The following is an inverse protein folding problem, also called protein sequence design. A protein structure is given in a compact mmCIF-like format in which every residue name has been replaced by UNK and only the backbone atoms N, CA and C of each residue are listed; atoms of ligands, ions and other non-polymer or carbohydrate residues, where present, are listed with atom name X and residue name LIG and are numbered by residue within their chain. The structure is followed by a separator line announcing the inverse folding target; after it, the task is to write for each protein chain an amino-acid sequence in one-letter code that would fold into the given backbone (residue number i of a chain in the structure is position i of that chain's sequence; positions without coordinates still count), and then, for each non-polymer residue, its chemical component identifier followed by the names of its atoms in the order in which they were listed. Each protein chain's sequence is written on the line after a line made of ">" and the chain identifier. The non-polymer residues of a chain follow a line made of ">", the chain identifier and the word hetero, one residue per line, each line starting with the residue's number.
data_IF_944019362486
#
_entry.id   IF_944019362486
#
_cell.length_a   1.000
_cell.length_b   1.000
_cell.length_c   1.000
_cell.angle_alpha   90.00
_cell.angle_beta   90.00
_cell.angle_gamma   90.00
#
_symmetry.space_group_name_H-M   'P 1'
#
loop_
_entity.id
_entity.type
_entity.pdbx_description
1 polymer ?
#
# COMPACT_ATOMS: atom_id res chain seq x y z
N UNK A 1 7.77 30.71 55.65
CA UNK A 1 6.60 29.63 54.17
C UNK A 1 8.02 28.66 54.28
N UNK A 2 7.04 27.24 54.58
CA UNK A 2 8.06 26.08 54.47
C UNK A 2 7.78 25.50 53.08
N UNK A 3 8.60 25.20 52.53
CA UNK A 3 8.83 24.80 51.05
C UNK A 3 8.63 22.82 51.64
N UNK A 4 7.32 22.48 51.74
CA UNK A 4 6.97 20.73 51.72
C UNK A 4 7.37 20.16 50.71
N UNK A 5 8.70 19.82 51.09
CA UNK A 5 9.63 19.22 49.68
C UNK A 5 8.86 18.30 48.96
N UNK A 6 8.41 18.23 47.40
CA UNK A 6 8.21 17.14 46.52
C UNK A 6 8.84 16.16 46.62
N UNK A 7 10.03 15.72 47.37
CA UNK A 7 10.60 14.53 47.07
C UNK A 7 10.12 13.26 47.07
N UNK A 8 8.99 13.27 47.50
CA UNK A 8 7.87 12.00 48.04
C UNK A 8 7.72 11.91 46.88
N UNK A 9 7.23 12.59 46.02
CA UNK A 9 5.95 12.59 44.90
C UNK A 9 7.31 12.50 43.24
N UNK A 10 8.31 13.49 43.97
CA UNK A 10 9.60 12.29 42.68
C UNK A 10 9.90 11.49 42.36
N UNK A 11 10.11 10.89 43.49
CA UNK A 11 10.58 9.46 43.65
C UNK A 11 9.26 8.50 43.46
N UNK A 12 8.09 8.45 43.65
CA UNK A 12 7.54 7.86 43.14
C UNK A 12 6.65 8.19 41.85
N UNK A 13 7.54 9.03 40.93
CA UNK A 13 7.01 9.42 40.20
C UNK A 13 8.26 9.25 38.78
N UNK A 14 9.20 8.81 39.29
CA UNK A 14 10.50 7.89 38.51
C UNK A 14 10.45 6.10 38.99
N UNK A 15 9.67 5.78 40.13
CA UNK A 15 9.67 4.32 40.16
C UNK A 15 8.74 3.83 39.42
N UNK A 16 7.42 4.61 38.92
CA UNK A 16 6.35 4.40 37.98
C UNK A 16 6.53 4.64 36.84
N UNK A 17 7.20 5.55 36.53
CA UNK A 17 7.60 5.96 34.83
C UNK A 17 8.68 4.71 34.39
N UNK A 18 9.86 3.93 35.48
CA UNK A 18 10.52 3.40 34.82
C UNK A 18 10.08 2.30 35.15
N UNK A 19 9.33 1.43 35.92
CA UNK A 19 8.47 0.38 35.76
C UNK A 19 7.84 0.15 34.86
N UNK A 20 6.77 1.70 34.36
CA UNK A 20 5.92 1.22 32.86
C UNK A 20 6.73 1.27 31.87
N UNK A 21 8.06 2.32 32.12
CA UNK A 21 8.89 1.96 30.47
C UNK A 21 9.20 0.98 30.19
N UNK A 22 9.86 -0.02 31.54
CA UNK A 22 10.34 -1.76 31.00
C UNK A 22 9.19 -2.38 31.08
N UNK A 23 8.27 -2.24 31.77
CA UNK A 23 6.96 -3.05 31.23
C UNK A 23 6.47 -3.05 29.98
N UNK A 24 6.47 -1.52 29.32
CA UNK A 24 6.26 -1.49 28.03
C UNK A 24 7.57 -1.75 26.89
N UNK A 25 8.60 -1.62 27.38
CA UNK A 25 9.54 -2.40 26.39
C UNK A 25 10.06 -3.84 26.49
N UNK A 26 9.84 -4.49 27.22
CA UNK A 26 9.48 -5.63 28.07
C UNK A 26 8.28 -6.68 26.27
N UNK A 27 7.27 -6.06 26.56
CA UNK A 27 6.42 -6.49 25.97
C UNK A 27 6.54 -6.07 24.70
N UNK A 28 7.16 -4.99 23.94
CA UNK A 28 6.94 -4.58 22.58
C UNK A 28 8.66 -5.34 22.03
N UNK A 29 9.40 -6.23 22.92
CA UNK A 29 10.27 -6.55 22.48
C UNK A 29 9.90 -8.39 22.05
N UNK A 30 9.20 -8.54 22.74
CA UNK A 30 9.03 -10.19 23.30
C UNK A 30 7.87 -10.43 22.59
N UNK A 31 6.95 -9.28 21.80
CA UNK A 31 5.96 -9.43 20.76
C UNK A 31 6.48 -9.00 18.96
N UNK A 32 7.27 -8.61 19.21
CA UNK A 32 7.54 -7.99 18.05
C UNK A 32 7.94 -9.30 16.70
N UNK A 33 8.97 -10.21 16.96
CA UNK A 33 8.59 -10.89 16.06
C UNK A 33 7.39 -11.69 15.82
N UNK A 34 6.48 -11.85 16.33
CA UNK A 34 4.96 -12.76 16.08
C UNK A 34 4.30 -10.94 15.64
N UNK A 35 4.89 -10.18 15.83
CA UNK A 35 4.17 -9.22 14.97
C UNK A 35 4.41 -8.90 13.51
N UNK A 36 5.96 -9.09 13.40
CA UNK A 36 6.60 -9.49 12.64
C UNK A 36 6.14 -10.12 11.12
N UNK A 37 5.87 -11.03 12.19
CA UNK A 37 5.51 -12.38 11.04
C UNK A 37 4.19 -12.61 10.40
N UNK A 38 3.16 -11.83 11.29
CA UNK A 38 1.56 -11.37 11.18
C UNK A 38 1.54 -10.77 10.03
N UNK A 39 2.34 -9.44 10.17
CA UNK A 39 2.52 -7.92 9.01
C UNK A 39 2.94 -8.94 7.60
N UNK A 40 3.87 -9.62 7.52
CA UNK A 40 4.56 -10.49 6.65
C UNK A 40 3.19 -11.50 5.86
N UNK A 41 2.57 -12.39 6.67
CA UNK A 41 1.40 -12.77 6.50
C UNK A 41 0.36 -11.84 5.76
N UNK A 42 0.05 -11.16 6.49
CA UNK A 42 -1.32 -10.18 5.83
C UNK A 42 -1.05 -9.73 4.67
N UNK A 43 0.70 -8.89 4.26
CA UNK A 43 0.95 -8.65 2.99
C UNK A 43 0.77 -9.36 1.67
N UNK A 44 1.35 -10.87 2.43
CA UNK A 44 0.71 -12.42 1.22
C UNK A 44 -0.37 -12.26 1.11
N UNK A 45 -0.99 -12.77 2.08
CA UNK A 45 -2.54 -12.62 1.65
C UNK A 45 -3.57 -11.51 1.11
N UNK A 46 -2.91 -9.97 1.59
CA UNK A 46 -3.20 -9.15 0.77
C UNK A 46 -3.32 -8.78 -0.56
N UNK A 47 -1.60 -9.23 -1.16
CA UNK A 47 -1.68 -9.60 -2.42
C UNK A 47 -2.30 -10.77 -3.48
N UNK A 48 -2.53 -12.10 -2.40
CA UNK A 48 -2.83 -13.23 -3.12
C UNK A 48 -4.45 -13.13 -3.48
N UNK A 49 -5.08 -12.05 -2.71
CA UNK A 49 -6.35 -11.79 -2.45
C UNK A 49 -6.98 -11.20 -3.99
N UNK A 50 -6.17 -10.25 -4.53
CA UNK A 50 -6.14 -9.52 -5.75
C UNK A 50 -6.57 -10.40 -6.96
N UNK A 51 -6.11 -11.83 -6.98
CA UNK A 51 -5.73 -12.73 -7.96
C UNK A 51 -6.86 -13.79 -7.31
N UNK A 52 -7.71 -13.73 -6.81
CA UNK A 52 -8.71 -14.36 -6.01
C UNK A 52 -8.16 -15.69 -4.94
N UNK A 53 -7.17 -15.49 -4.34
CA UNK A 53 -7.03 -16.81 -3.52
C UNK A 53 -7.19 -16.33 -1.96
N UNK A 54 -8.18 -16.30 -1.51
CA UNK A 54 -9.07 -15.67 -0.18
C UNK A 54 -8.67 -17.19 0.75
N UNK A 55 -7.99 -18.15 0.96
CA UNK A 55 -8.47 -19.05 1.75
C UNK A 55 -6.82 -18.58 2.84
N UNK A 56 -7.53 -18.88 4.15
CA UNK A 56 -6.58 -18.82 5.22
C UNK A 56 -5.26 -19.43 5.13
N UNK A 57 -4.83 -20.04 4.14
CA UNK A 57 -3.22 -20.39 4.37
C UNK A 57 -2.66 -20.20 2.95
N UNK A 58 -3.24 -19.79 1.98
CA UNK A 58 -2.54 -19.56 0.48
C UNK A 58 -1.53 -18.55 0.34
N UNK A 59 -1.11 -17.78 1.39
CA UNK A 59 -0.18 -16.97 1.98
C UNK A 59 1.42 -18.11 1.59
N UNK A 60 1.46 -19.32 2.04
CA UNK A 60 2.34 -20.38 2.23
C UNK A 60 2.38 -20.73 0.73
N UNK A 61 1.77 -20.70 -0.29
CA UNK A 61 1.86 -20.56 -1.86
C UNK A 61 2.58 -19.57 -2.28
N UNK A 62 2.95 -18.21 -1.75
CA UNK A 62 3.27 -16.84 -2.17
C UNK A 62 4.39 -17.03 -3.27
N UNK A 63 5.67 -17.41 -2.62
CA UNK A 63 6.89 -17.44 -3.49
C UNK A 63 6.55 -18.56 -4.79
N UNK A 64 5.13 -19.36 -4.60
CA UNK A 64 5.12 -20.34 -6.01
C UNK A 64 4.36 -19.67 -7.17
N UNK A 65 3.50 -18.91 -6.66
CA UNK A 65 2.58 -18.22 -7.74
C UNK A 65 3.03 -16.93 -8.30
N UNK A 66 3.53 -15.96 -7.01
CA UNK A 66 4.05 -15.05 -7.24
C UNK A 66 5.40 -14.36 -7.39
N UNK A 67 6.18 -13.76 -8.64
CA UNK A 67 7.57 -13.65 -8.48
C UNK A 67 7.51 -11.97 -8.21
N UNK A 68 8.03 -11.66 -6.83
CA UNK A 68 8.36 -10.38 -6.75
C UNK A 68 9.71 -9.56 -7.29
N UNK A 69 9.89 -8.73 -7.54
CA UNK A 69 10.32 -7.50 -8.38
C UNK A 69 10.22 -5.99 -7.53
N UNK A 70 11.24 -5.84 -7.80
CA UNK A 70 11.75 -4.37 -7.00
C UNK A 70 12.10 -3.16 -8.43
N UNK A 71 11.94 -1.94 -8.30
CA UNK A 71 11.82 -0.92 -9.52
C UNK A 71 12.20 0.51 -8.54
N UNK A 72 12.98 1.35 -9.43
CA UNK A 72 13.29 2.27 -9.33
C UNK A 72 12.31 3.23 -9.73
N UNK A 73 12.10 5.02 -9.30
CA UNK A 73 11.44 5.91 -9.77
C UNK A 73 11.73 6.02 -11.63
N UNK A 74 12.59 5.17 -12.04
CA UNK A 74 12.53 5.61 -13.46
C UNK A 74 11.95 4.00 -13.80
N UNK A 75 11.61 3.45 -13.34
CA UNK A 75 11.42 1.97 -13.59
C UNK A 75 11.83 0.69 -14.31
N UNK A 76 13.42 1.07 -14.08
CA UNK A 76 14.46 0.31 -13.60
C UNK A 76 14.39 -0.92 -12.91
N UNK A 77 14.89 -1.83 -12.98
CA UNK A 77 14.85 -3.03 -11.68
C UNK A 77 16.08 -2.91 -10.98
N UNK A 78 15.51 -2.88 -10.05
CA UNK A 78 16.74 -3.26 -8.73
C UNK A 78 16.93 -4.23 -8.09
N UNK A 79 18.39 -4.85 -8.20
CA UNK A 79 18.71 -6.07 -8.03
C UNK A 79 19.37 -5.99 -6.59
N UNK A 80 18.92 -7.82 -5.84
CA UNK A 80 19.92 -7.60 -4.77
C UNK A 80 18.64 -7.40 -3.43
N UNK A 81 17.47 -6.73 -3.80
CA UNK A 81 16.39 -6.56 -2.89
C UNK A 81 15.35 -7.02 -2.55
N UNK A 82 14.84 -7.96 -1.70
CA UNK A 82 13.33 -8.86 -1.82
C UNK A 82 12.15 -7.60 -1.98
N UNK A 83 11.27 -8.15 -2.22
CA UNK A 83 10.10 -7.17 -2.36
C UNK A 83 9.30 -7.07 -1.47
N UNK A 84 9.04 -8.34 -0.77
CA UNK A 84 8.40 -8.75 0.93
C UNK A 84 8.86 -7.66 1.86
N UNK A 85 10.13 -7.42 1.55
CA UNK A 85 11.11 -6.82 2.86
C UNK A 85 10.39 -5.02 2.73
N UNK A 86 10.35 -4.79 1.77
CA UNK A 86 10.18 -3.49 1.21
C UNK A 86 8.39 -2.66 2.11
N UNK A 87 8.64 -1.77 2.71
CA UNK A 87 7.45 -0.58 3.34
C UNK A 87 7.54 0.39 2.49
N UNK A 88 6.63 0.69 1.19
CA UNK A 88 7.01 1.55 0.21
C UNK A 88 6.48 2.62 1.04
N UNK A 89 5.54 2.62 2.08
CA UNK A 89 5.45 3.98 3.46
C UNK A 89 6.74 4.06 3.49
N UNK A 90 7.51 3.58 3.77
CA UNK A 90 8.87 4.12 5.14
C UNK A 90 9.83 4.61 3.99
N UNK A 91 9.91 3.73 2.80
CA UNK A 91 10.97 3.70 1.38
C UNK A 91 9.94 5.62 0.94
N UNK A 92 9.30 6.47 1.12
CA UNK A 92 8.40 7.15 0.57
C UNK A 92 9.41 8.25 2.04
N UNK A 93 8.63 7.90 3.15
CA UNK A 93 9.22 7.96 4.32
C UNK A 93 11.01 8.57 4.59
N UNK A 94 11.47 7.60 4.28
CA UNK A 94 12.84 8.04 3.95
C UNK A 94 13.72 9.12 2.61
N UNK A 95 12.88 9.22 1.53
CA UNK A 95 13.07 9.69 0.55
C UNK A 95 13.05 11.45 1.21
N UNK A 96 11.26 11.44 1.76
CA UNK A 96 10.81 12.98 2.67
C UNK A 96 12.22 13.01 2.75
N UNK A 97 12.63 12.62 3.97
CA UNK A 97 13.59 12.83 4.93
C UNK A 97 15.09 13.29 4.34
N UNK A 98 15.27 12.83 3.31
CA UNK A 98 16.85 12.36 2.30
C UNK A 98 16.34 12.46 0.69
N UNK A 99 16.66 13.82 0.44
CA UNK A 99 15.90 13.41 -1.36
C UNK A 99 16.67 12.86 -2.34
N UNK A 100 17.86 12.58 -1.49
CA UNK A 100 19.51 11.27 -2.38
C UNK A 100 18.76 10.10 -2.46
N UNK A 101 17.80 9.62 -1.55
CA UNK A 101 17.36 7.95 -1.26
C UNK A 101 16.27 8.10 -2.11
N UNK A 102 16.87 7.04 -2.70
CA UNK A 102 15.92 6.50 -4.36
C UNK A 102 14.72 5.92 -4.01
N UNK A 103 13.69 6.21 -3.86
CA UNK A 103 12.57 4.94 -3.32
C UNK A 103 12.40 3.64 -4.10
N UNK A 104 12.70 3.10 -3.62
CA UNK A 104 12.70 1.53 -4.38
C UNK A 104 10.81 1.21 -4.35
N UNK A 105 10.54 0.62 -5.38
CA UNK A 105 8.87 0.42 -5.75
C UNK A 105 8.63 -1.44 -5.75
N UNK A 106 8.17 -1.71 -4.70
CA UNK A 106 8.15 -2.99 -4.34
C UNK A 106 6.89 -3.74 -5.90
N UNK A 107 6.80 -4.38 -6.54
CA UNK A 107 6.09 -5.07 -7.61
C UNK A 107 5.45 -6.52 -7.62
N UNK A 108 4.69 -7.08 -8.34
CA UNK A 108 5.39 -8.70 -8.30
C UNK A 108 4.07 -9.46 -9.60
N UNK A 109 4.48 -9.71 -9.75
CA UNK A 109 4.22 -10.51 -11.15
C UNK A 109 3.43 -11.82 -10.74
N UNK A 110 1.81 -11.95 -11.03
CA UNK A 110 1.51 -13.17 -11.42
C UNK A 110 1.07 -14.18 -12.43
N UNK A 111 1.20 -15.17 -12.93
CA UNK A 111 0.57 -15.66 -14.08
C UNK A 111 -0.46 -16.91 -13.45
N UNK A 112 -1.64 -16.47 -14.46
CA UNK A 112 -2.17 -17.88 -14.15
C UNK A 112 -1.74 -18.98 -14.50
N UNK A 113 -2.83 -20.12 -14.38
CA UNK A 113 -2.44 -21.58 -15.17
C UNK A 113 -2.74 -21.20 -17.13
N UNK A 114 -3.65 -20.44 -17.34
CA UNK A 114 -3.70 -20.10 -18.90
C UNK A 114 -2.69 -19.53 -19.24
N UNK A 115 -1.58 -18.60 -18.35
CA UNK A 115 -0.80 -17.88 -19.18
C UNK A 115 -0.96 -16.33 -18.90
N UNK A 116 -2.28 -15.92 -18.76
CA UNK A 116 -2.68 -14.70 -18.60
C UNK A 116 -1.65 -13.74 -17.47
N UNK A 117 -1.10 -12.81 -17.53
CA UNK A 117 -0.42 -12.00 -16.53
C UNK A 117 -1.02 -11.24 -15.90
N UNK A 118 -0.84 -10.94 -14.72
CA UNK A 118 -1.49 -9.86 -13.34
C UNK A 118 -0.07 -9.21 -12.80
N UNK A 119 0.00 -7.87 -13.09
CA UNK A 119 0.91 -7.33 -12.48
C UNK A 119 0.07 -6.41 -10.79
N UNK A 120 0.85 -7.14 -9.53
CA UNK A 120 0.12 -6.89 -8.51
C UNK A 120 0.85 -5.61 -7.63
N UNK A 121 0.46 -4.54 -7.84
CA UNK A 121 0.97 -3.50 -7.12
C UNK A 121 1.16 -2.48 -6.02
N UNK A 122 2.06 -2.45 -5.22
CA UNK A 122 1.69 -1.86 -3.75
C UNK A 122 1.58 -0.18 -4.02
N UNK A 123 0.74 0.53 -3.38
CA UNK A 123 0.75 1.98 -3.50
C UNK A 123 0.88 2.79 -1.68
N UNK A 124 1.57 3.32 -1.82
CA UNK A 124 1.13 3.87 -0.21
C UNK A 124 1.23 5.54 -0.58
N UNK A 125 0.74 6.30 0.62
CA UNK A 125 0.39 7.82 0.51
C UNK A 125 0.08 7.99 1.83
N UNK A 126 -0.47 9.38 2.07
CA UNK A 126 -0.72 10.22 3.30
C UNK A 126 -2.57 10.43 3.13
N UNK A 127 -3.24 9.67 4.42
CA UNK A 127 -4.24 10.52 4.88
C UNK A 127 -4.16 11.73 5.60
N UNK A 128 -5.42 11.72 6.41
CA UNK A 128 -6.11 13.11 7.40
C UNK A 128 -4.89 12.59 8.52
N UNK A 129 -4.61 11.12 9.40
CA UNK A 129 -4.39 11.14 10.34
C UNK A 129 -3.10 10.59 10.30
N UNK A 130 -2.40 9.89 9.17
CA UNK A 130 -1.80 8.64 9.28
C UNK A 130 -1.34 8.18 7.85
N UNK A 131 -0.85 7.22 6.92
CA UNK A 131 0.05 6.18 6.42
C UNK A 131 -1.62 5.51 6.10
N UNK A 132 -1.55 5.66 4.73
CA UNK A 132 -2.72 5.18 3.71
C UNK A 132 -1.95 4.66 2.82
N UNK A 133 -2.50 2.61 2.92
CA UNK A 133 -1.79 2.18 1.29
C UNK A 133 -2.99 1.36 0.46
N UNK A 134 -2.12 0.57 -0.18
CA UNK A 134 -3.17 0.02 -0.96
C UNK A 134 -2.30 -1.73 -2.13
N UNK A 135 -3.06 -2.40 -2.58
CA UNK A 135 -2.47 -3.61 -3.25
C UNK A 135 -3.99 -3.41 -4.59
N UNK A 136 -2.98 -3.28 -5.90
CA UNK A 136 -3.87 -3.07 -7.44
C UNK A 136 -3.64 -4.35 -7.85
N UNK A 137 -4.44 -5.27 -8.61
CA UNK A 137 -4.13 -5.98 -9.86
C UNK A 137 -4.42 -5.26 -10.98
N UNK A 138 -3.41 -5.26 -11.79
CA UNK A 138 -3.58 -4.51 -13.01
C UNK A 138 -3.17 -5.87 -14.47
N UNK A 139 -3.95 -5.92 -15.39
CA UNK A 139 -3.85 -6.80 -16.27
C UNK A 139 -3.18 -6.94 -17.14
N UNK A 140 -2.66 -7.60 -17.93
CA UNK A 140 -1.91 -8.33 -18.87
C UNK A 140 -1.77 -6.84 -19.91
N UNK A 141 -2.80 -6.03 -19.95
CA UNK A 141 -2.46 -4.54 -20.99
C UNK A 141 -1.82 -3.26 -20.26
N UNK A 142 -1.75 -3.96 -18.96
CA UNK A 142 -0.69 -2.50 -18.16
C UNK A 142 -1.82 -1.08 -18.01
N UNK A 143 -2.83 -1.71 -18.49
CA UNK A 143 -4.40 -0.46 -18.30
C UNK A 143 -5.28 -0.45 -17.39
N UNK A 144 -5.61 -1.76 -17.69
CA UNK A 144 -6.78 -2.22 -17.01
C UNK A 144 -6.72 -2.46 -15.20
N UNK A 145 -7.35 -1.89 -14.54
CA UNK A 145 -7.41 -2.47 -12.96
C UNK A 145 -8.48 -3.69 -12.52
N UNK A 146 -8.29 -4.56 -12.44
CA UNK A 146 -8.99 -5.88 -12.19
C UNK A 146 -9.43 -6.25 -10.41
N UNK A 147 -8.67 -5.48 -9.91
CA UNK A 147 -9.22 -5.47 -8.48
C UNK A 147 -8.29 -4.26 -7.70
N UNK A 148 -8.68 -3.57 -6.60
CA UNK A 148 -7.81 -2.98 -5.55
C UNK A 148 -8.14 -3.57 -4.31
N UNK A 149 -7.46 -3.05 -3.32
CA UNK A 149 -7.40 -3.19 -1.89
C UNK A 149 -6.97 -2.25 -1.38
N UNK A 150 -7.27 -1.67 -0.03
CA UNK A 150 -7.07 -0.25 0.29
C UNK A 150 -6.93 -0.63 2.16
N UNK A 151 -5.77 0.00 2.40
CA UNK A 151 -6.16 0.33 4.35
C UNK A 151 -5.31 1.32 4.64
N UNK A 152 -5.27 1.63 5.60
CA UNK A 152 -5.07 3.21 6.75
C UNK A 152 -4.52 2.85 8.13
N UNK A 153 -4.02 3.60 8.94
CA UNK A 153 -3.47 3.66 10.07
C UNK A 153 -4.12 4.76 10.37
N UNK A 154 -5.09 4.76 11.36
CA UNK A 154 -5.81 5.49 12.56
C UNK A 154 -6.96 6.48 11.26
N UNK A 155 -7.22 6.36 10.68
CA UNK A 155 -8.55 6.88 9.51
C UNK A 155 -9.56 6.70 10.74
N UNK A 156 -10.92 7.80 10.65
CA UNK A 156 -12.04 8.24 11.22
C UNK A 156 -13.45 6.82 10.69
N UNK A 157 -13.50 6.01 11.62
CA UNK A 157 -14.88 5.12 11.43
C UNK A 157 -15.38 5.73 10.71
N UNK A 158 -16.51 5.38 9.72
CA UNK A 158 -17.81 6.29 8.94
C UNK A 158 -16.82 7.44 8.08
N UNK A 159 -15.73 7.56 8.15
CA UNK A 159 -15.28 8.68 7.34
C UNK A 159 -14.11 8.31 6.44
N UNK A 160 -13.01 8.76 6.78
CA UNK A 160 -11.84 8.29 5.74
C UNK A 160 -11.51 6.95 5.95
N UNK A 161 -11.62 5.67 6.76
CA UNK A 161 -11.47 4.47 7.37
C UNK A 161 -12.51 3.57 6.03
N UNK A 162 -13.31 4.37 5.50
CA UNK A 162 -14.24 3.64 4.47
C UNK A 162 -13.17 2.58 3.03
N UNK A 163 -12.56 3.58 3.04
CA UNK A 163 -11.32 3.24 2.08
C UNK A 163 -11.17 1.98 2.00
N UNK A 164 -11.37 1.30 3.03
CA UNK A 164 -10.82 -0.56 3.30
C UNK A 164 -12.22 -1.32 3.37
N UNK A 165 -13.34 -0.78 2.53
CA UNK A 165 -14.40 -1.35 2.59
C UNK A 165 -14.71 -1.95 0.96
N UNK A 166 -15.30 -2.95 0.79
CA UNK A 166 -15.47 -3.59 -0.16
C UNK A 166 -16.26 -2.93 -1.73
N UNK A 167 -17.26 -1.66 -0.94
CA UNK A 167 -17.93 -0.90 -1.32
C UNK A 167 -17.13 0.42 -2.09
N UNK A 168 -16.40 0.64 -1.67
CA UNK A 168 -15.51 1.46 -2.12
C UNK A 168 -14.15 0.69 -3.40
N UNK A 169 -13.74 -0.34 -2.72
CA UNK A 169 -12.84 -1.32 -3.39
C UNK A 169 -13.11 -1.61 -5.00
N UNK A 170 -14.72 -2.63 -4.62
CA UNK A 170 -15.41 -2.95 -6.07
C UNK A 170 -15.34 -1.45 -6.97
N UNK A 171 -15.23 -0.55 -7.14
CA UNK A 171 -15.40 0.51 -7.71
C UNK A 171 -14.10 0.94 -8.75
N UNK A 172 -13.16 -0.04 -8.43
CA UNK A 172 -11.96 -0.12 -9.17
C UNK A 172 -12.21 -0.69 -10.41
N UNK A 173 -12.89 -1.97 -10.02
CA UNK A 173 -13.02 -2.81 -11.04
C UNK A 173 -13.32 -2.48 -12.88
N UNK A 174 -12.49 -2.46 -13.31
CA UNK A 174 -12.24 -2.45 -14.50
C UNK A 174 -11.96 -1.13 -14.92
N UNK A 175 -11.55 -0.29 -14.22
CA UNK A 175 -10.84 1.21 -14.04
C UNK A 175 -9.80 1.28 -14.82
N UNK A 176 -9.45 2.06 -15.84
CA UNK A 176 -8.30 2.24 -16.99
C UNK A 176 -7.73 3.37 -16.41
N UNK A 177 -6.36 3.03 -16.64
CA UNK A 177 -5.12 4.12 -15.86
C UNK A 177 -4.40 5.32 -17.39
N UNK A 178 -5.04 4.64 -18.44
CA UNK A 178 -4.56 5.51 -19.78
C UNK A 178 -5.47 6.14 -20.38
N UNK A 179 -6.09 7.23 -20.84
CA UNK A 179 -7.09 7.56 -21.57
C UNK A 179 -7.07 6.72 -23.00
N UNK A 180 -7.66 7.39 -24.14
CA UNK A 180 -7.83 6.92 -25.52
C UNK A 180 -6.54 7.26 -26.38
N UNK A 181 -6.18 8.02 -26.02
CA UNK A 181 -4.40 8.65 -26.61
C UNK A 181 -3.28 8.40 -26.34
N UNK A 182 -3.56 7.02 -24.87
CA UNK A 182 -3.00 6.27 -24.41
C UNK A 182 -1.57 7.16 -23.33
N UNK A 183 -2.28 8.25 -23.12
CA UNK A 183 -1.20 9.16 -22.08
C UNK A 183 -2.47 8.36 -20.42
N UNK A 184 -0.99 8.62 -19.46
CA UNK A 184 -1.23 8.49 -18.03
C UNK A 184 -2.50 8.91 -17.28
N UNK A 185 -3.35 8.66 -16.69
CA UNK A 185 -4.25 9.55 -16.04
C UNK A 185 -4.48 9.80 -14.90
N UNK A 186 -4.48 8.10 -14.88
CA UNK A 186 -4.49 7.42 -13.49
C UNK A 186 -6.05 7.41 -13.02
N UNK A 187 -6.67 6.72 -12.03
CA UNK A 187 -8.10 6.74 -11.43
C UNK A 187 -8.16 7.50 -10.27
N UNK A 188 -9.06 8.81 -10.41
CA UNK A 188 -9.47 9.85 -9.46
C UNK A 188 -10.55 9.36 -8.72
N UNK A 189 -10.32 9.68 -7.33
CA UNK A 189 -11.54 9.72 -6.11
C UNK A 189 -12.04 10.75 -6.23
N UNK A 190 -13.44 11.06 -6.84
CA UNK A 190 -14.24 12.44 -6.99
C UNK A 190 -15.10 12.43 -6.27
N UNK A 191 -15.82 13.49 -5.70
CA UNK A 191 -17.28 13.99 -5.48
C UNK A 191 -17.99 13.37 -6.36
N UNK A 192 -19.13 12.69 -6.51
CA UNK A 192 -19.86 12.20 -7.71
C UNK A 192 -20.77 10.89 -7.19
N UNK A 193 -21.43 10.97 -8.47
CA UNK A 193 -21.67 9.40 -9.12
C UNK A 193 -21.29 8.82 -9.94
N UNK A 194 -20.34 7.78 -9.98
CA UNK A 194 -19.49 7.58 -11.39
C UNK A 194 -19.80 5.75 -12.01
N UNK A 195 -20.03 5.50 -12.90
CA UNK A 195 -20.62 4.67 -13.50
C UNK A 195 -19.47 3.83 -13.96
N UNK A 196 -19.55 2.83 -15.10
CA UNK A 196 -18.90 2.38 -15.80
C UNK A 196 -18.57 3.05 -17.18
N UNK A 197 -19.46 4.22 -17.30
CA UNK A 197 -19.17 5.23 -18.44
C UNK A 197 -17.48 6.29 -18.11
N UNK A 198 -17.19 5.96 -17.00
CA UNK A 198 -16.07 7.08 -16.37
C UNK A 198 -15.29 6.37 -15.80
N UNK A 199 -14.33 5.73 -17.02
CA UNK A 199 -13.02 4.39 -16.57
C UNK A 199 -11.88 5.49 -15.83
N UNK A 200 -12.02 6.59 -15.75
CA UNK A 200 -11.32 7.24 -14.80
C UNK A 200 -11.04 7.96 -13.65
N UNK A 201 -12.29 6.84 -12.82
CA UNK A 201 -12.57 7.94 -11.73
C UNK A 201 -13.72 7.07 -11.13
N UNK A 202 -13.98 7.34 -9.52
CA UNK A 202 -14.38 6.82 -8.65
C UNK A 202 -15.41 7.69 -7.57
N UNK A 203 -16.19 7.00 -7.03
CA UNK A 203 -16.88 7.94 -6.09
C UNK A 203 -15.98 8.46 -4.43
N UNK A 204 -15.93 9.75 -4.07
CA UNK A 204 -15.26 9.69 -3.02
C UNK A 204 -16.03 9.58 -1.84
N UNK A 205 -15.46 9.35 -0.50
CA UNK A 205 -16.02 9.09 0.92
C UNK A 205 -16.72 10.37 1.07
N UNK A 206 -18.12 10.11 1.68
CA UNK A 206 -18.63 11.00 2.50
C UNK A 206 -17.70 11.54 3.62
N UNK A 207 -17.54 12.85 3.98
CA UNK A 207 -16.86 13.55 5.10
C UNK A 207 -15.63 12.80 4.90
N UNK A 208 -14.74 12.10 4.25
CA UNK A 208 -13.38 11.48 4.09
C UNK A 208 -12.70 12.09 2.67
N UNK A 209 -13.13 13.51 2.88
CA UNK A 209 -12.41 14.30 1.25
C UNK A 209 -10.69 14.17 1.67
N UNK A 210 -10.12 14.43 2.46
CA UNK A 210 -8.63 15.04 2.93
C UNK A 210 -8.10 13.06 2.13
N UNK A 211 -8.71 12.02 2.93
CA UNK A 211 -8.33 10.95 3.05
C UNK A 211 -8.32 10.11 1.25
N UNK A 212 -9.96 10.72 0.43
CA UNK A 212 -9.96 10.35 -0.73
C UNK A 212 -8.95 10.92 -1.51
N UNK A 213 -8.53 12.57 -1.41
CA UNK A 213 -7.42 12.95 -1.96
C UNK A 213 -6.34 12.61 -2.14
N UNK A 214 -6.31 12.19 -0.51
CA UNK A 214 -4.58 11.28 -0.67
C UNK A 214 -4.92 9.61 -1.44
N UNK A 215 -5.72 8.64 -1.51
CA UNK A 215 -5.75 8.14 -2.44
C UNK A 215 -5.64 8.62 -3.99
N UNK A 216 -6.73 9.09 -3.83
CA UNK A 216 -6.18 10.01 -5.67
C UNK A 216 -4.77 10.23 -5.70
N UNK A 217 -3.98 11.23 -5.06
CA UNK A 217 -2.38 11.52 -5.28
C UNK A 217 -1.78 10.24 -5.25
N UNK A 218 -1.88 8.96 -4.22
CA UNK A 218 -1.09 7.65 -3.98
C UNK A 218 -1.29 7.08 -5.30
N UNK A 219 -2.28 7.01 -5.94
CA UNK A 219 -2.53 6.23 -7.23
C UNK A 219 -1.71 6.91 -8.24
N UNK A 220 -1.59 8.33 -8.56
CA UNK A 220 -1.31 8.98 -9.29
C UNK A 220 0.42 9.01 -9.46
N UNK A 221 0.97 9.01 -8.38
CA UNK A 221 2.18 8.98 -8.05
C UNK A 221 3.28 7.35 -8.09
N UNK A 222 2.64 6.60 -7.44
CA UNK A 222 2.72 4.88 -7.69
C UNK A 222 2.68 4.41 -9.01
N UNK A 223 1.39 4.37 -9.36
CA UNK A 223 0.94 4.03 -10.56
C UNK A 223 2.10 4.63 -11.83
N UNK A 224 2.48 5.87 -12.13
CA UNK A 224 3.23 6.12 -12.81
C UNK A 224 4.75 5.86 -12.85
N UNK A 225 5.21 4.97 -11.84
CA UNK A 225 6.51 5.00 -11.16
C UNK A 225 6.27 3.05 -12.58
N UNK A 226 5.54 2.02 -12.16
CA UNK A 226 4.78 1.15 -12.22
C UNK A 226 4.84 1.08 -13.63
N UNK A 227 4.12 1.74 -14.18
CA UNK A 227 4.23 2.08 -15.61
C UNK A 227 5.17 2.04 -16.62
N UNK A 228 6.45 2.33 -16.11
CA UNK A 228 7.19 2.95 -16.72
C UNK A 228 7.92 1.90 -17.33
N UNK A 229 7.94 0.65 -16.00
CA UNK A 229 8.60 -0.73 -16.35
C UNK A 229 7.93 -1.57 -16.96
N UNK A 230 6.01 -1.51 -16.78
CA UNK A 230 5.45 -2.20 -17.62
C UNK A 230 5.13 -2.24 -19.29
N UNK A 231 6.04 -0.93 -18.91
CA UNK A 231 5.74 -0.62 -20.96
C UNK A 231 6.80 -0.91 -21.51
N UNK A 232 8.09 -0.75 -21.02
CA UNK A 232 9.26 -1.23 -21.16
C UNK A 232 9.11 -2.98 -21.81
N UNK A 233 8.43 -3.96 -20.75
CA UNK A 233 8.32 -4.88 -21.07
C UNK A 233 7.14 -5.39 -22.21
N UNK A 234 6.65 -4.95 -22.24
CA UNK A 234 5.27 -5.00 -23.61
C UNK A 234 6.14 -4.28 -25.04
N UNK A 235 7.33 -3.78 -24.97
CA UNK A 235 7.81 -3.23 -26.26
C UNK A 235 8.92 -4.32 -26.39
N UNK A 236 9.50 -5.05 -24.93
CA UNK A 236 10.33 -6.12 -25.42
C UNK A 236 10.16 -7.61 -25.40
N UNK A 237 8.99 -7.53 -25.85
CA UNK A 237 8.53 -8.57 -26.30
C UNK A 237 7.74 -8.67 -27.66
N UNK A 238 8.58 -8.43 -28.53
CA UNK A 238 7.85 -8.57 -30.50
C UNK A 238 7.31 -10.16 -30.52
N UNK A 239 6.03 -10.39 -30.73
CA UNK A 239 5.98 -11.63 -30.81
C UNK A 239 6.45 -12.24 -31.67
N UNK A 240 6.36 -13.61 -31.37
CA UNK A 240 7.03 -14.98 -32.42
C UNK A 240 6.31 -15.40 -33.20
#
# INVERSE_FOLDING_TARGET
>A
MSSKGNSGTIVFALVVTTLSAALLAAAATILKPAQDENVLKEKQQNILSLVGLNGPNDYKKFDQLVQGLVIDQEGQQVQGVEALALDLALEKKLNTKNPAYKVRYPMYVYRDPRGQTTYLLQVAGTGLWGPIWGYLALDEDGNTLRSAIFDHKGETPGLGAEINTDAFEQQFINKKLLNEQGDFVSVKVEKGKHDASMPHAVDAISGGTITSNGVSKMLEQDLACYLKYIRQQSTQSPQL
#
